data_IF_635261298229
#
_entry.id   IF_635261298229
#
_cell.length_a   1.000
_cell.length_b   1.000
_cell.length_c   1.000
_cell.angle_alpha   90.00
_cell.angle_beta   90.00
_cell.angle_gamma   90.00
#
_symmetry.space_group_name_H-M   'P 1'
#
loop_
_entity.id
_entity.type
_entity.pdbx_description
1 polymer ?
#
# COMPACT_ATOMS: atom_id res chain seq x y z
N UNK A 1 45.37 -4.48 30.54
CA UNK A 1 44.61 -3.75 29.10
C UNK A 1 43.34 -4.20 29.13
N UNK A 2 43.30 -5.65 29.43
CA UNK A 2 41.88 -6.60 29.06
C UNK A 2 40.47 -6.23 29.98
N UNK A 3 40.74 -5.44 31.12
CA UNK A 3 39.77 -4.70 31.84
C UNK A 3 38.98 -3.55 31.58
N UNK A 4 39.58 -2.86 30.88
CA UNK A 4 39.76 -1.42 29.85
C UNK A 4 39.11 -1.95 28.50
N UNK A 5 39.37 -2.82 28.59
CA UNK A 5 38.29 -3.59 26.80
C UNK A 5 37.26 -3.84 27.29
N UNK A 6 36.96 -4.47 28.12
CA UNK A 6 35.93 -5.32 28.71
C UNK A 6 34.12 -3.93 28.97
N UNK A 7 35.17 -3.23 30.20
CA UNK A 7 34.98 -2.41 30.29
C UNK A 7 33.74 -1.42 29.04
N UNK A 8 34.44 -0.89 27.99
CA UNK A 8 34.10 -0.63 27.01
C UNK A 8 33.17 -1.21 26.14
N UNK A 9 33.37 -2.73 25.73
CA UNK A 9 32.19 -3.30 25.54
C UNK A 9 30.97 -3.44 26.47
N UNK A 10 30.84 -3.50 27.41
CA UNK A 10 30.31 -3.32 28.66
C UNK A 10 29.49 -1.89 28.04
N UNK A 11 30.24 -0.50 27.93
CA UNK A 11 29.45 0.47 27.41
C UNK A 11 28.58 0.32 26.50
N UNK A 12 29.19 0.30 25.54
CA UNK A 12 28.57 -0.16 24.15
C UNK A 12 27.29 -1.00 24.46
N UNK A 13 27.33 -2.22 24.80
CA UNK A 13 25.93 -2.86 24.69
C UNK A 13 25.14 -2.17 25.67
N UNK A 14 25.42 -1.63 26.58
CA UNK A 14 24.43 -0.52 28.19
C UNK A 14 23.74 0.50 26.31
N UNK A 15 25.00 1.19 25.70
CA UNK A 15 24.26 2.12 24.26
C UNK A 15 23.78 1.88 23.59
N UNK A 16 23.89 0.47 23.14
CA UNK A 16 22.86 -0.13 21.88
C UNK A 16 21.31 -0.56 22.48
N UNK A 17 21.26 -1.11 24.55
CA UNK A 17 20.08 -1.48 25.04
C UNK A 17 19.25 -0.31 24.93
N UNK A 18 20.06 0.95 25.55
CA UNK A 18 19.27 2.67 25.70
C UNK A 18 18.61 2.37 24.45
N UNK A 19 19.71 2.56 22.69
CA UNK A 19 18.68 2.93 21.93
C UNK A 19 17.64 1.58 21.23
N UNK A 20 17.69 0.63 21.73
CA UNK A 20 16.64 -0.68 21.18
C UNK A 20 15.30 -0.36 22.27
N UNK A 21 15.30 0.07 23.57
CA UNK A 21 14.40 0.30 24.85
C UNK A 21 13.80 1.42 23.49
N UNK A 22 14.50 2.53 23.89
CA UNK A 22 13.57 4.13 22.91
C UNK A 22 13.10 3.31 21.70
N UNK A 23 13.58 2.70 20.91
CA UNK A 23 13.15 2.71 19.74
C UNK A 23 11.86 1.26 19.51
N UNK A 24 11.95 0.03 20.94
CA UNK A 24 10.46 -0.34 20.87
C UNK A 24 9.20 1.12 21.44
N UNK A 25 9.80 1.73 22.24
CA UNK A 25 8.43 2.88 22.89
C UNK A 25 8.00 3.51 21.45
N UNK A 26 8.95 3.76 21.06
CA UNK A 26 8.40 4.81 19.30
C UNK A 26 8.09 3.60 18.81
N UNK A 27 8.05 2.51 18.58
CA UNK A 27 7.20 1.78 17.47
C UNK A 27 6.09 1.60 18.35
N UNK A 28 6.02 1.15 19.60
CA UNK A 28 4.32 0.81 19.72
C UNK A 28 3.71 2.42 19.81
N UNK A 29 4.10 3.42 20.17
CA UNK A 29 3.33 4.73 19.71
C UNK A 29 2.97 4.92 18.08
N UNK A 30 3.71 4.65 17.48
CA UNK A 30 3.23 4.20 16.24
C UNK A 30 2.21 3.64 15.68
N UNK A 31 2.58 2.34 16.21
CA UNK A 31 1.51 1.56 16.34
C UNK A 31 0.06 1.46 16.78
N UNK A 32 0.48 2.02 18.04
CA UNK A 32 -0.78 2.93 18.96
C UNK A 32 -1.84 3.75 17.76
N UNK A 33 -0.92 4.82 17.08
CA UNK A 33 -1.17 5.70 16.45
C UNK A 33 -2.15 5.42 15.20
N UNK A 34 -1.17 4.49 14.46
CA UNK A 34 -1.97 3.51 13.22
C UNK A 34 -3.23 2.80 13.42
N UNK A 35 -3.57 2.23 14.95
CA UNK A 35 -4.97 1.69 15.02
C UNK A 35 -5.89 2.86 15.56
N UNK A 36 -5.84 4.60 15.45
CA UNK A 36 -5.92 5.46 15.73
C UNK A 36 -5.88 5.54 17.27
N UNK A 37 -6.09 4.75 18.24
CA UNK A 37 -4.86 5.00 19.64
C UNK A 37 -3.88 5.94 20.13
N UNK A 38 -4.27 6.68 21.10
CA UNK A 38 -2.83 7.67 22.04
C UNK A 38 -1.67 7.15 22.28
N UNK A 39 -0.61 7.48 21.83
CA UNK A 39 0.79 6.73 21.99
C UNK A 39 1.16 6.56 23.23
N UNK A 40 0.15 6.73 24.31
CA UNK A 40 0.89 5.96 25.53
C UNK A 40 -0.24 5.01 25.64
N UNK A 41 -0.89 4.46 25.60
CA UNK A 41 -2.02 3.25 25.35
C UNK A 41 -1.34 1.67 25.84
N UNK A 42 -1.46 1.62 27.03
CA UNK A 42 -0.66 0.37 27.07
C UNK A 42 -0.80 -0.85 25.90
N UNK A 43 0.06 -1.24 25.16
CA UNK A 43 -0.13 -2.29 24.06
C UNK A 43 0.26 -3.55 24.64
N UNK A 44 0.07 -4.91 25.00
CA UNK A 44 0.44 -6.30 25.15
C UNK A 44 0.54 -6.67 23.45
N UNK A 45 2.10 -6.77 23.00
CA UNK A 45 2.09 -7.39 21.63
C UNK A 45 2.62 -8.76 22.29
N UNK A 46 1.81 -9.69 21.53
CA UNK A 46 2.38 -11.49 21.51
C UNK A 46 2.55 -11.62 20.34
N UNK A 47 3.73 -12.01 20.24
CA UNK A 47 4.50 -12.97 19.57
C UNK A 47 3.93 -13.71 18.68
N UNK A 48 3.93 -13.15 17.66
CA UNK A 48 3.34 -14.46 16.56
C UNK A 48 3.73 -15.55 16.03
N UNK A 49 4.98 -16.09 16.50
CA UNK A 49 5.63 -16.98 16.97
C UNK A 49 5.81 -18.09 15.32
N UNK A 50 5.29 -17.41 14.61
CA UNK A 50 4.78 -18.18 12.99
C UNK A 50 5.92 -18.57 12.59
N UNK A 51 6.48 -19.94 12.40
CA UNK A 51 7.79 -20.46 11.38
C UNK A 51 7.82 -19.84 10.15
N UNK A 52 8.78 -19.06 9.54
CA UNK A 52 9.12 -18.75 8.88
C UNK A 52 9.08 -20.03 7.65
N UNK A 53 8.51 -19.71 7.15
CA UNK A 53 7.47 -21.09 5.98
C UNK A 53 8.26 -20.66 4.62
N UNK A 54 8.44 -22.00 3.59
CA UNK A 54 8.89 -21.21 2.14
C UNK A 54 8.07 -20.24 1.59
N UNK A 55 8.08 -19.47 0.96
CA UNK A 55 6.84 -18.85 -0.05
C UNK A 55 6.25 -19.99 -0.89
N UNK A 56 4.80 -19.70 -0.76
CA UNK A 56 4.03 -20.46 -1.87
C UNK A 56 4.57 -20.10 -3.24
N UNK A 57 5.09 -21.38 -4.04
CA UNK A 57 5.12 -21.01 -5.56
C UNK A 57 4.00 -20.71 -6.04
N UNK A 58 3.39 -19.30 -6.35
CA UNK A 58 2.81 -18.29 -6.70
C UNK A 58 3.24 -18.61 -8.44
N UNK A 59 2.56 -18.84 -9.43
CA UNK A 59 2.70 -18.56 -10.60
C UNK A 59 2.50 -17.23 -11.10
N UNK A 60 3.74 -16.67 -11.47
CA UNK A 60 3.38 -15.00 -11.41
C UNK A 60 2.40 -14.46 -12.19
N UNK A 61 2.03 -15.17 -13.52
CA UNK A 61 1.33 -15.15 -14.29
C UNK A 61 -0.26 -14.80 -13.34
N UNK A 62 -0.90 -15.70 -12.70
CA UNK A 62 -2.10 -16.31 -11.74
C UNK A 62 -1.67 -15.22 -10.92
N UNK A 63 -0.60 -14.80 -10.35
CA UNK A 63 -0.80 -13.43 -9.24
C UNK A 63 -0.80 -11.78 -10.35
N UNK A 64 -0.58 -11.83 -10.95
CA UNK A 64 -0.99 -10.66 -11.75
C UNK A 64 -2.42 -10.50 -12.66
N UNK A 65 -3.25 -11.58 -13.07
CA UNK A 65 -4.26 -12.14 -13.64
C UNK A 65 -5.15 -11.49 -12.04
N UNK A 66 -4.42 -12.05 -10.96
CA UNK A 66 -5.40 -12.13 -9.90
C UNK A 66 -5.41 -10.67 -9.42
N UNK A 67 -4.41 -9.90 -9.41
CA UNK A 67 -4.54 -8.32 -8.82
C UNK A 67 -4.83 -7.23 -9.84
N UNK A 68 -5.01 -7.59 -11.41
CA UNK A 68 -5.84 -7.16 -11.74
C UNK A 68 -7.66 -7.01 -11.67
N UNK A 69 -7.79 -8.37 -11.22
CA UNK A 69 -9.03 -8.31 -11.19
C UNK A 69 -9.79 -7.47 -9.72
N UNK A 70 -8.52 -8.23 -8.66
CA UNK A 70 -9.33 -7.32 -7.78
C UNK A 70 -8.79 -5.97 -7.11
N UNK A 71 -7.95 -5.48 -7.44
CA UNK A 71 -7.20 -4.40 -7.12
C UNK A 71 -7.81 -2.84 -7.31
N UNK A 72 -8.48 -1.63 -6.37
CA UNK A 72 -9.35 -0.52 -5.94
C UNK A 72 -8.90 0.12 -7.63
N UNK A 73 -7.38 0.99 -7.59
CA UNK A 73 -7.36 1.46 -8.42
C UNK A 73 -7.36 1.15 -10.03
N UNK A 74 -7.11 -0.08 -10.42
CA UNK A 74 -7.34 -0.44 -11.91
C UNK A 74 -9.17 -0.20 -12.03
N UNK A 75 -9.90 -0.83 -10.93
CA UNK A 75 -11.36 -0.70 -11.20
C UNK A 75 -11.89 0.89 -11.20
N UNK A 76 -11.09 1.87 -10.97
CA UNK A 76 -11.13 3.36 -10.47
C UNK A 76 -11.11 3.95 -11.88
N UNK A 77 -9.86 3.23 -12.61
CA UNK A 77 -9.23 3.83 -13.77
C UNK A 77 -9.89 3.50 -14.79
N UNK A 78 -10.49 2.07 -14.46
CA UNK A 78 -12.13 1.46 -15.88
C UNK A 78 -13.41 2.40 -15.79
N UNK A 79 -13.34 2.59 -14.78
CA UNK A 79 -14.83 3.46 -13.97
C UNK A 79 -14.49 4.92 -14.65
N UNK A 80 -13.24 5.96 -14.63
CA UNK A 80 -12.88 6.58 -15.56
C UNK A 80 -13.24 6.79 -16.94
N UNK A 81 -12.72 5.09 -17.69
CA UNK A 81 -12.80 5.72 -19.02
C UNK A 81 -14.27 5.09 -19.22
N UNK A 82 -15.19 4.66 -18.43
CA UNK A 82 -16.81 4.50 -18.87
C UNK A 82 -17.03 6.08 -18.41
N UNK A 83 -17.06 6.95 -17.78
CA UNK A 83 -17.45 8.20 -17.61
C UNK A 83 -16.80 8.89 -18.89
N UNK A 84 -15.36 8.66 -19.36
CA UNK A 84 -15.26 9.63 -20.44
C UNK A 84 -15.76 8.93 -21.68
N UNK A 85 -16.14 7.86 -21.81
CA UNK A 85 -17.47 7.09 -23.08
C UNK A 85 -18.41 7.95 -23.14
N UNK A 86 -19.25 8.07 -21.31
CA UNK A 86 -19.86 8.68 -21.47
C UNK A 86 -20.37 10.35 -22.61
N UNK A 87 -19.36 10.49 -21.60
CA UNK A 87 -19.08 12.47 -21.86
C UNK A 87 -19.03 12.41 -23.33
N UNK A 88 -17.98 11.66 -24.26
CA UNK A 88 -18.61 11.13 -25.55
C UNK A 88 -19.54 11.77 -26.43
N UNK A 89 -20.45 10.20 -25.66
CA UNK A 89 -21.74 10.53 -25.92
C UNK A 89 -22.80 11.79 -25.82
N UNK A 90 -22.55 12.55 -24.77
CA UNK A 90 -23.03 13.82 -24.27
C UNK A 90 -22.41 14.37 -25.32
N UNK A 91 -21.31 14.65 -25.68
CA UNK A 91 -21.35 15.68 -26.53
C UNK A 91 -21.35 15.28 -27.61
N UNK A 92 -21.49 14.37 -27.92
CA UNK A 92 -22.45 13.47 -29.49
C UNK A 92 -23.77 14.00 -29.35
N UNK A 93 -24.69 13.72 -28.46
CA UNK A 93 -26.12 14.05 -28.49
C UNK A 93 -26.72 16.07 -28.59
N UNK A 94 -25.39 16.94 -28.42
CA UNK A 94 -25.48 17.92 -29.10
C UNK A 94 -26.00 18.63 -30.11
N UNK A 95 -25.56 17.49 -31.28
CA UNK A 95 -25.87 17.13 -32.50
C UNK A 95 -27.36 17.02 -33.19
N UNK A 96 -28.12 16.40 -32.49
CA UNK A 96 -29.56 16.09 -31.98
C UNK A 96 -30.30 17.94 -31.81
N UNK A 97 -31.50 17.24 -31.90
CA UNK A 97 -32.75 18.30 -31.02
C UNK A 97 -32.54 18.08 -29.92
N UNK A 98 -33.08 19.20 -28.68
CA UNK A 98 -33.27 19.24 -27.66
C UNK A 98 -34.63 19.24 -27.75
N UNK A 99 -35.49 18.46 -26.89
CA UNK A 99 -37.19 18.41 -26.85
C UNK A 99 -37.08 18.98 -25.34
N UNK A 100 -37.83 19.92 -25.01
CA UNK A 100 -38.30 20.44 -23.51
C UNK A 100 -39.39 20.65 -23.59
N UNK A 101 -40.36 19.87 -22.39
CA UNK A 101 -41.78 20.20 -22.29
C UNK A 101 -41.71 20.99 -20.94
N UNK A 102 -42.77 22.14 -21.00
CA UNK A 102 -43.02 23.05 -20.29
C UNK A 102 -44.35 22.73 -19.86
N UNK A 103 -44.41 22.95 -18.20
CA UNK A 103 -46.09 23.48 -18.16
C UNK A 103 -45.74 24.16 -16.55
N UNK A 104 -46.84 24.99 -16.54
CA UNK A 104 -46.95 25.92 -15.53
C UNK A 104 -48.75 26.16 -15.10
N UNK A 105 -48.75 25.75 -14.43
CA UNK A 105 -50.21 26.53 -13.34
C UNK A 105 -50.18 27.64 -12.13
N UNK A 106 -50.83 28.47 -12.41
CA UNK A 106 -50.08 29.83 -11.41
C UNK A 106 -51.53 30.45 -11.69
N UNK A 107 -51.56 31.39 -10.14
CA UNK A 107 -53.11 32.09 -9.88
C UNK A 107 -51.93 33.68 -10.27
N UNK A 108 -52.80 35.02 -10.95
CA UNK A 108 -51.95 36.04 -11.00
C UNK A 108 -53.25 37.04 -10.77
N UNK A 109 -52.72 37.97 -9.77
CA UNK A 109 -53.77 38.46 -8.85
C UNK A 109 -53.46 40.10 -9.47
N UNK A 110 -54.22 40.58 -10.14
CA UNK A 110 -54.33 41.94 -10.89
C UNK A 110 -55.30 42.59 -10.35
N UNK A 111 -56.12 42.69 -9.59
CA UNK A 111 -57.28 43.58 -8.65
C UNK A 111 -57.31 42.99 -7.48
N UNK A 112 -58.64 43.82 -6.32
CA UNK A 112 -58.73 43.27 -5.14
C UNK A 112 -59.25 42.11 -5.02
N UNK A 113 -59.99 41.23 -6.12
CA UNK A 113 -60.46 40.18 -5.89
C UNK A 113 -60.81 39.26 -7.42
N UNK A 114 -59.46 38.76 -7.64
CA UNK A 114 -59.40 38.03 -8.61
C UNK A 114 -59.80 36.35 -8.38
N UNK A 115 -60.17 35.60 -9.21
CA UNK A 115 -60.09 34.03 -9.13
C UNK A 115 -59.77 33.43 -10.60
N UNK A 116 -58.47 33.81 -11.20
CA UNK A 116 -58.20 33.35 -12.79
C UNK A 116 -57.08 33.01 -12.54
N UNK A 117 -57.73 30.72 -12.29
CA UNK A 117 -56.65 29.88 -12.41
C UNK A 117 -56.01 30.06 -14.16
N UNK A 118 -54.15 30.37 -14.21
CA UNK A 118 -53.72 30.37 -15.44
C UNK A 118 -53.09 29.07 -15.15
N UNK A 119 -53.26 28.49 -16.79
CA UNK A 119 -52.29 27.23 -17.00
C UNK A 119 -51.63 27.07 -18.59
N UNK A 120 -50.63 27.04 -18.96
CA UNK A 120 -49.89 26.83 -19.90
C UNK A 120 -49.22 25.18 -19.58
N UNK A 121 -49.42 24.62 -21.20
CA UNK A 121 -48.33 23.68 -21.36
C UNK A 121 -47.73 23.72 -23.06
N UNK A 122 -46.54 23.74 -23.03
CA UNK A 122 -46.17 23.35 -24.56
C UNK A 122 -44.36 22.85 -24.71
N UNK A 123 -44.52 22.23 -25.79
CA UNK A 123 -43.30 21.80 -26.00
C UNK A 123 -42.49 22.50 -26.89
N UNK A 124 -40.93 22.80 -26.55
CA UNK A 124 -40.34 23.60 -27.15
C UNK A 124 -39.37 22.68 -27.89
N UNK A 125 -39.04 23.08 -29.41
CA UNK A 125 -37.72 21.81 -30.13
C UNK A 125 -37.02 22.28 -30.48
N UNK A 126 -35.45 22.52 -29.67
CA UNK A 126 -34.28 23.48 -30.39
C UNK A 126 -33.35 22.62 -31.28
N UNK A 127 -33.50 22.87 -32.55
CA UNK A 127 -31.64 22.17 -33.13
C UNK A 127 -30.95 23.40 -34.07
N UNK A 128 -29.88 23.63 -33.39
CA UNK A 128 -28.57 24.56 -33.47
C UNK A 128 -28.37 24.10 -34.59
N UNK A 129 -28.64 24.75 -35.92
CA UNK A 129 -28.18 24.24 -37.26
C UNK A 129 -26.03 24.92 -37.64
N UNK A 130 -26.16 25.83 -36.88
CA UNK A 130 -24.42 26.09 -37.21
C UNK A 130 -24.05 27.02 -35.34
N UNK A 131 -23.11 26.56 -34.81
CA UNK A 131 -22.73 26.33 -33.59
C UNK A 131 -21.05 27.52 -33.81
N UNK A 132 -20.63 27.85 -34.87
CA UNK A 132 -19.03 28.09 -34.82
C UNK A 132 -18.39 27.24 -34.92
N UNK A 133 -18.35 26.23 -35.12
CA UNK A 133 -17.64 24.73 -34.84
C UNK A 133 -17.67 24.04 -33.39
N UNK A 134 -18.17 24.91 -32.52
CA UNK A 134 -18.02 24.60 -30.67
C UNK A 134 -18.35 23.43 -30.83
N UNK A 135 -19.87 22.99 -31.09
CA UNK A 135 -19.66 21.30 -30.97
C UNK A 135 -18.79 20.56 -31.41
N UNK A 136 -18.24 20.54 -32.67
CA UNK A 136 -16.66 19.96 -33.30
C UNK A 136 -15.72 20.00 -32.11
N UNK A 137 -15.03 21.12 -31.45
CA UNK A 137 -14.18 21.67 -30.57
C UNK A 137 -14.51 20.54 -29.04
N UNK A 138 -16.19 20.87 -28.60
CA UNK A 138 -16.54 19.65 -27.74
C UNK A 138 -16.08 18.24 -27.79
N UNK A 139 -16.61 18.12 -28.96
CA UNK A 139 -16.56 16.22 -29.21
C UNK A 139 -15.29 16.06 -29.50
N UNK A 140 -13.53 16.89 -29.99
CA UNK A 140 -12.77 16.39 -30.40
C UNK A 140 -12.33 16.78 -29.08
N UNK A 141 -12.18 17.54 -28.01
CA UNK A 141 -12.22 17.64 -26.42
C UNK A 141 -12.07 16.58 -26.05
N UNK A 142 -13.53 15.74 -25.96
CA UNK A 142 -14.32 14.71 -24.76
C UNK A 142 -13.38 13.52 -25.41
N UNK A 143 -13.43 13.31 -26.79
CA UNK A 143 -12.38 12.07 -27.58
C UNK A 143 -11.34 12.39 -26.70
N UNK A 144 -10.56 13.15 -26.89
CA UNK A 144 -9.30 13.44 -26.03
C UNK A 144 -9.00 12.90 -24.56
N UNK A 145 -10.12 13.54 -23.94
CA UNK A 145 -10.33 13.40 -22.41
C UNK A 145 -10.18 11.54 -22.27
N UNK A 146 -11.40 11.20 -23.49
CA UNK A 146 -11.21 9.40 -23.20
C UNK A 146 -10.18 8.83 -23.32
N UNK A 147 -9.14 9.42 -24.45
CA UNK A 147 -8.08 8.94 -24.99
C UNK A 147 -7.16 8.69 -23.86
N UNK A 148 -6.96 9.88 -22.80
CA UNK A 148 -5.92 10.03 -21.92
C UNK A 148 -6.68 9.47 -20.66
N UNK A 149 -8.10 9.09 -20.74
CA UNK A 149 -8.54 8.06 -19.27
C UNK A 149 -7.88 7.11 -19.77
N UNK A 150 -8.30 6.47 -20.70
CA UNK A 150 -7.96 5.14 -21.51
C UNK A 150 -6.21 4.73 -21.24
N UNK A 151 -5.24 5.79 -21.48
CA UNK A 151 -3.80 5.95 -21.45
C UNK A 151 -3.30 5.63 -19.92
N UNK A 152 -4.53 6.51 -18.78
CA UNK A 152 -4.08 5.88 -17.28
C UNK A 152 -4.28 4.88 -17.01
N UNK A 153 -5.37 4.16 -17.59
CA UNK A 153 -6.37 2.56 -17.20
C UNK A 153 -4.94 1.97 -17.53
N UNK A 154 -4.33 2.28 -18.83
CA UNK A 154 -3.15 1.33 -19.19
C UNK A 154 -2.18 1.33 -17.91
N UNK A 155 -1.78 2.68 -17.31
CA UNK A 155 -0.37 2.61 -16.92
C UNK A 155 -0.71 2.44 -15.61
N UNK A 156 -2.05 2.59 -14.76
CA UNK A 156 -2.55 1.93 -13.58
C UNK A 156 -2.17 0.99 -14.08
N UNK A 157 -2.66 -0.31 -14.54
CA UNK A 157 -2.51 -1.64 -14.95
C UNK A 157 -1.43 -1.88 -14.85
N UNK A 158 -0.25 -1.34 -15.63
CA UNK A 158 1.16 -1.27 -15.92
C UNK A 158 1.74 -1.29 -14.33
N UNK A 159 1.17 -0.39 -13.64
CA UNK A 159 2.15 0.30 -11.93
C UNK A 159 1.49 -0.80 -11.70
N UNK A 160 0.14 -1.83 -11.09
CA UNK A 160 0.02 -2.95 -10.47
C UNK A 160 1.13 -4.55 -11.00
N UNK A 161 1.36 -4.12 -12.36
CA UNK A 161 1.45 -5.58 -12.78
C UNK A 161 3.42 -5.77 -12.25
N UNK A 162 4.13 -4.13 -12.13
CA UNK A 162 5.37 -3.69 -11.69
C UNK A 162 5.25 -3.56 -9.94
N UNK A 163 4.17 -3.18 -9.50
CA UNK A 163 4.59 -3.80 -8.09
C UNK A 163 4.29 -5.25 -7.66
N UNK A 164 2.90 -6.14 -8.01
CA UNK A 164 3.60 -7.52 -7.89
C UNK A 164 4.75 -8.27 -8.69
N UNK A 165 5.28 -7.98 -9.42
CA UNK A 165 6.98 -8.86 -9.88
C UNK A 165 7.46 -7.95 -9.02
N UNK A 166 7.64 -6.65 -8.40
CA UNK A 166 8.35 -6.59 -7.42
C UNK A 166 8.48 -7.24 -6.10
N UNK A 167 7.03 -7.25 -5.73
CA UNK A 167 6.71 -7.96 -4.20
C UNK A 167 6.92 -9.27 -4.27
N UNK A 168 6.50 -9.80 -5.38
CA UNK A 168 7.34 -11.54 -5.44
C UNK A 168 8.56 -11.80 -5.44
N UNK A 169 9.59 -10.95 -5.89
CA UNK A 169 10.88 -10.74 -5.92
C UNK A 169 11.43 -10.54 -4.70
N UNK A 170 11.12 -9.38 -3.84
CA UNK A 170 11.26 -9.22 -2.70
C UNK A 170 10.72 -10.42 -1.73
N UNK A 171 9.94 -11.03 -1.81
CA UNK A 171 9.30 -11.98 -0.92
C UNK A 171 10.51 -13.35 -0.94
N UNK A 172 11.26 -13.40 -2.40
CA UNK A 172 12.04 -14.80 -2.30
C UNK A 172 12.94 -14.15 -2.14
N UNK A 173 13.83 -13.10 -1.62
CA UNK A 173 14.87 -11.80 -1.51
C UNK A 173 15.10 -12.82 -0.14
N UNK A 174 14.03 -11.88 0.60
CA UNK A 174 14.03 -12.05 1.72
C UNK A 174 13.71 -13.22 2.72
N UNK A 175 13.09 -14.34 1.75
CA UNK A 175 13.39 -15.51 2.14
C UNK A 175 14.55 -16.30 2.32
N UNK A 176 15.55 -15.99 0.67
CA UNK A 176 16.48 -16.53 0.88
C UNK A 176 17.96 -15.98 1.90
N UNK A 177 17.66 -14.68 2.14
CA UNK A 177 18.50 -14.30 3.30
C UNK A 177 18.08 -14.60 4.85
N UNK A 178 16.44 -14.69 5.05
CA UNK A 178 16.33 -15.53 5.94
C UNK A 178 17.41 -16.73 6.29
N UNK A 179 17.16 -17.81 4.98
CA UNK A 179 18.32 -18.75 5.10
C UNK A 179 19.69 -18.70 5.13
N UNK A 180 20.10 -17.62 4.53
CA UNK A 180 21.58 -17.19 4.95
C UNK A 180 21.90 -17.02 6.40
N UNK A 181 21.16 -15.90 6.97
CA UNK A 181 21.39 -15.45 8.36
C UNK A 181 21.20 -16.60 9.43
N UNK A 182 20.39 -17.66 9.24
CA UNK A 182 19.88 -18.71 9.68
C UNK A 182 21.15 -19.92 9.92
N UNK A 183 22.45 -19.67 9.03
CA UNK A 183 23.09 -20.51 8.58
C UNK A 183 24.87 -19.78 9.54
N UNK A 184 24.64 -17.98 9.18
CA UNK A 184 25.08 -17.41 9.64
C UNK A 184 25.16 -17.80 11.18
N UNK A 185 24.15 -17.73 11.60
CA UNK A 185 23.86 -17.25 13.15
C UNK A 185 24.17 -19.07 13.59
N UNK A 186 24.18 -20.33 13.22
CA UNK A 186 24.79 -21.51 13.63
C UNK A 186 26.15 -21.65 13.78
N UNK A 187 26.81 -20.73 12.22
CA UNK A 187 28.36 -20.69 12.48
C UNK A 187 29.05 -20.06 13.49
N UNK A 188 27.85 -18.77 13.87
CA UNK A 188 28.83 -17.77 14.66
C UNK A 188 28.25 -18.55 16.33
N UNK A 189 27.22 -19.13 16.40
CA UNK A 189 27.06 -20.18 17.53
C UNK A 189 28.26 -20.80 17.97
N UNK A 190 29.11 -21.86 17.09
CA UNK A 190 29.65 -22.39 16.84
C UNK A 190 31.10 -22.28 17.10
N UNK A 191 31.32 -20.90 16.39
CA UNK A 191 32.95 -20.08 16.69
C UNK A 191 32.90 -19.69 18.29
N UNK A 192 31.86 -19.19 18.96
CA UNK A 192 31.62 -18.84 20.05
C UNK A 192 31.86 -20.08 21.33
N UNK A 193 31.56 -21.44 20.70
CA UNK A 193 31.75 -22.09 21.61
C UNK A 193 32.98 -22.48 21.61
N UNK A 194 33.65 -22.62 20.45
CA UNK A 194 35.23 -22.60 20.33
C UNK A 194 35.93 -21.58 20.57
N UNK A 195 35.67 -20.27 20.69
CA UNK A 195 36.47 -19.54 21.33
C UNK A 195 36.40 -19.72 23.14
N UNK A 196 35.09 -19.93 23.43
CA UNK A 196 34.91 -20.09 24.91
C UNK A 196 36.06 -21.08 25.67
N UNK A 197 35.80 -22.37 25.37
CA UNK A 197 36.69 -23.49 25.40
C UNK A 197 37.87 -23.30 25.09
N UNK A 198 38.38 -22.56 24.15
CA UNK A 198 39.80 -22.34 23.95
C UNK A 198 40.21 -21.37 25.20
N UNK A 199 39.67 -20.89 25.49
CA UNK A 199 39.60 -19.96 27.11
C UNK A 199 39.76 -20.45 28.23
N UNK A 200 38.84 -21.17 28.71
CA UNK A 200 38.68 -22.06 29.67
C UNK A 200 40.04 -22.90 29.65
N UNK A 201 40.91 -23.22 28.75
CA UNK A 201 42.04 -24.04 28.68
C UNK A 201 43.40 -23.39 28.80
N UNK A 202 43.07 -21.64 28.65
CA UNK A 202 44.31 -20.98 28.24
C UNK A 202 45.01 -20.19 27.07
N UNK A 203 44.04 -21.56 26.07
CA UNK A 203 44.97 -21.46 24.70
C UNK A 203 44.11 -20.14 23.67
N UNK A 204 42.91 -19.46 24.27
CA UNK A 204 42.94 -18.17 23.51
C UNK A 204 42.72 -16.84 24.62
N UNK A 205 42.27 -15.65 24.13
CA UNK A 205 42.89 -14.93 24.70
C UNK A 205 41.15 -14.35 25.31
N UNK A 206 40.89 -13.47 26.30
CA UNK A 206 39.60 -12.99 26.49
C UNK A 206 38.57 -12.11 25.28
N UNK A 207 40.19 -11.06 24.62
CA UNK A 207 39.09 -10.59 23.48
C UNK A 207 38.78 -11.67 22.65
N UNK A 208 39.27 -12.83 22.34
CA UNK A 208 38.66 -13.58 21.11
C UNK A 208 37.35 -14.40 21.79
N UNK A 209 37.18 -14.19 22.79
CA UNK A 209 35.75 -14.59 23.56
C UNK A 209 34.87 -13.29 23.49
N UNK A 210 35.27 -12.21 23.38
CA UNK A 210 34.11 -11.12 23.41
C UNK A 210 33.78 -10.68 22.02
N UNK A 211 34.72 -10.40 21.16
CA UNK A 211 34.61 -10.72 19.68
C UNK A 211 34.07 -11.99 19.06
N UNK A 212 33.87 -12.92 19.60
CA UNK A 212 32.89 -14.12 19.05
C UNK A 212 31.21 -14.26 19.90
N UNK A 213 31.40 -13.18 21.16
CA UNK A 213 30.16 -13.17 21.82
C UNK A 213 29.40 -12.07 20.76
N UNK A 214 30.17 -11.35 20.71
CA UNK A 214 29.45 -9.81 19.34
C UNK A 214 29.32 -10.14 18.42
N UNK A 215 30.08 -11.16 17.55
CA UNK A 215 29.69 -11.62 16.41
C UNK A 215 28.45 -12.41 16.32
N UNK A 216 28.59 -13.11 17.08
CA UNK A 216 26.88 -14.30 17.42
C UNK A 216 25.59 -13.28 17.46
N UNK A 217 25.65 -12.05 18.85
CA UNK A 217 25.02 -11.29 19.00
C UNK A 217 24.31 -10.18 17.99
N UNK A 218 25.29 -9.83 17.15
CA UNK A 218 25.12 -9.55 16.17
C UNK A 218 24.32 -9.99 14.55
N UNK A 219 24.56 -11.69 14.94
CA UNK A 219 24.11 -12.73 14.08
C UNK A 219 22.45 -12.76 14.36
N UNK A 220 22.46 -12.99 15.28
CA UNK A 220 21.19 -12.88 16.28
C UNK A 220 20.67 -11.71 15.92
N UNK A 221 21.14 -10.38 16.22
CA UNK A 221 20.06 -9.25 15.67
C UNK A 221 19.82 -9.71 14.07
N UNK A 222 20.65 -9.69 13.03
CA UNK A 222 20.59 -10.01 11.89
C UNK A 222 18.94 -10.73 11.52
N UNK A 223 19.34 -12.02 12.43
CA UNK A 223 18.56 -13.40 12.11
C UNK A 223 16.63 -13.01 12.03
N UNK A 224 16.80 -11.90 13.63
CA UNK A 224 15.20 -11.22 14.05
C UNK A 224 14.95 -9.97 12.74
N UNK A 225 15.76 -9.57 12.16
CA UNK A 225 15.41 -8.21 11.09
C UNK A 225 14.99 -9.37 10.19
N UNK A 226 15.59 -10.15 9.85
CA UNK A 226 15.56 -10.70 8.44
C UNK A 226 14.04 -11.57 8.09
N UNK A 227 13.82 -12.08 9.36
CA UNK A 227 12.16 -12.84 9.62
C UNK A 227 11.38 -12.16 9.99
N UNK A 228 11.64 -10.74 10.11
CA UNK A 228 10.94 -9.70 10.33
C UNK A 228 10.44 -9.31 9.17
N UNK A 229 11.79 -9.18 8.20
CA UNK A 229 11.52 -8.18 6.79
C UNK A 229 10.83 -9.52 5.95
N UNK A 230 11.20 -10.96 6.13
CA UNK A 230 10.54 -11.59 5.15
C UNK A 230 8.75 -11.59 5.72
N UNK A 231 8.30 -11.36 7.04
CA UNK A 231 7.16 -11.43 7.09
C UNK A 231 6.34 -10.20 6.25
N UNK A 232 6.92 -8.82 6.43
CA UNK A 232 6.73 -7.71 5.72
C UNK A 232 6.11 -7.62 4.09
N UNK A 233 7.66 -8.37 3.68
CA UNK A 233 7.81 -8.97 2.01
C UNK A 233 6.40 -9.62 2.14
N UNK A 234 5.27 -10.79 2.63
CA UNK A 234 4.96 -11.09 2.52
C UNK A 234 3.25 -10.37 2.60
N UNK A 235 3.22 -9.65 3.54
CA UNK A 235 2.21 -8.45 3.81
C UNK A 235 2.22 -7.77 2.45
N UNK A 236 3.31 -7.39 2.35
CA UNK A 236 3.06 -6.56 0.91
C UNK A 236 3.11 -7.13 -0.10
N UNK A 237 3.13 -8.44 -0.47
CA UNK A 237 2.63 -9.19 -1.37
C UNK A 237 1.20 -9.43 -1.13
N UNK A 238 0.68 -9.74 -0.43
CA UNK A 238 -0.95 -9.64 -0.25
C UNK A 238 -1.74 -8.03 -0.61
N UNK A 239 -1.25 -7.36 0.02
CA UNK A 239 -1.41 -5.90 -0.44
C UNK A 239 -1.55 -5.50 -2.14
N UNK A 240 -0.46 -5.94 -2.80
CA UNK A 240 0.36 -6.12 -3.68
C UNK A 240 -1.08 -6.59 -4.77
N UNK A 241 -1.54 -8.10 -4.50
CA UNK A 241 -2.73 -8.78 -4.65
C UNK A 241 -3.80 -8.33 -4.62
N UNK A 242 -4.02 -7.38 -3.54
CA UNK A 242 -5.53 -6.63 -3.16
C UNK A 242 -6.00 -7.41 -2.44
N UNK A 243 -5.55 -8.67 -1.46
CA UNK A 243 -6.12 -9.15 -0.73
C UNK A 243 -6.28 -9.01 0.69
N UNK A 244 -5.53 -7.87 1.09
CA UNK A 244 -5.89 -6.65 2.28
C UNK A 244 -7.15 -6.29 2.21
N UNK A 245 -8.08 -7.15 2.02
CA UNK A 245 -9.73 -6.08 2.42
C UNK A 245 -9.89 -5.63 3.93
N UNK A 246 -10.30 -4.34 4.23
CA UNK A 246 -10.75 -4.12 5.04
C UNK A 246 -11.68 -5.14 5.55
N UNK A 247 -12.38 -5.52 6.47
CA UNK A 247 -13.94 -5.99 6.75
C UNK A 247 -14.74 -5.03 6.17
N UNK A 248 -15.17 -5.66 5.65
CA UNK A 248 -16.18 -4.84 5.02
C UNK A 248 -17.38 -4.30 6.41
N UNK A 249 -17.26 -2.84 6.72
CA UNK A 249 -17.77 -2.20 7.64
C UNK A 249 -19.50 -2.17 6.94
N UNK A 250 -20.32 -2.78 7.81
CA UNK A 250 -21.64 -2.59 7.96
C UNK A 250 -21.89 -1.26 8.62
#
# INVERSE_FOLDING_TARGET
>A
ADVLRARVEVANARLAQVHAASGVEVARGALAASMGLSPDTPLAIQDAGAEVRPPALLDPAQALAEAQARRPEVKAAERRVEAGRASVRAARSAYGPTVELDASYGRLDNTYFPQDKNWSAGIVLRLPVFTGFARSHALARARTELGRAEDRRDEAALAVRQEVWNALARLREAYNAVLAVRALTADAKESLRMADERYKVGAGTITDLLDAETNLAQAQAQQVDADFQYRVAGANLKRALGELEAPEGR
#
